data_IF_214894296680
#
_entry.id   IF_214894296680
#
_cell.length_a   1.000
_cell.length_b   1.000
_cell.length_c   1.000
_cell.angle_alpha   90.00
_cell.angle_beta   90.00
_cell.angle_gamma   90.00
#
_symmetry.space_group_name_H-M   'P 1'
#
loop_
_entity.id
_entity.type
_entity.pdbx_description
1 polymer ?
#
# COMPACT_ATOMS: atom_id res chain seq x y z
N UNK A 1 2.95 -13.24 -18.90
CA UNK A 1 2.12 -11.47 -18.78
C UNK A 1 0.68 -12.01 -17.81
N UNK A 2 0.65 -13.00 -17.02
CA UNK A 2 -0.39 -13.22 -16.20
C UNK A 2 -0.78 -12.24 -15.09
N UNK A 3 0.50 -11.93 -14.86
CA UNK A 3 0.63 -11.00 -13.38
C UNK A 3 0.70 -9.52 -13.48
N UNK A 4 0.01 -8.93 -14.35
CA UNK A 4 0.24 -7.73 -14.50
C UNK A 4 -1.19 -6.42 -13.68
N UNK A 5 -0.65 -5.56 -13.24
CA UNK A 5 -1.35 -4.50 -13.02
C UNK A 5 -1.97 -4.94 -11.84
N UNK A 6 -3.57 -4.98 -11.48
CA UNK A 6 -4.52 -5.51 -10.92
C UNK A 6 -4.45 -6.92 -10.55
N UNK A 7 -3.59 -8.09 -11.19
CA UNK A 7 -3.54 -9.13 -11.06
C UNK A 7 -2.57 -9.85 -9.94
N UNK A 8 -1.94 -8.89 -9.64
CA UNK A 8 -1.06 -8.30 -8.22
C UNK A 8 -1.62 -8.24 -7.22
N UNK A 9 -1.12 -8.70 -6.00
CA UNK A 9 -0.16 -9.70 -5.88
C UNK A 9 -1.24 -11.18 -6.33
N UNK A 10 -2.52 -11.08 -5.57
CA UNK A 10 -3.62 -12.10 -5.24
C UNK A 10 -4.78 -12.00 -5.67
N UNK A 11 -5.85 -11.84 -5.75
CA UNK A 11 -7.35 -11.45 -5.47
C UNK A 11 -7.90 -11.41 -3.94
N UNK A 12 -7.68 -10.18 -2.97
CA UNK A 12 -7.93 -10.03 -2.11
C UNK A 12 -6.80 -9.41 -1.23
N UNK A 13 -5.59 -9.42 -1.64
CA UNK A 13 -4.51 -8.48 -0.90
C UNK A 13 -4.18 -8.05 -1.96
N UNK A 14 -4.70 -6.72 -2.63
CA UNK A 14 -4.85 -5.75 -3.21
C UNK A 14 -4.30 -4.47 -2.11
N UNK A 15 -4.60 -4.48 -0.94
CA UNK A 15 -4.92 -3.10 0.00
C UNK A 15 -3.59 -3.13 0.72
N UNK A 16 -2.49 -3.27 -0.02
CA UNK A 16 -0.79 -3.08 0.91
C UNK A 16 -0.67 -3.77 2.43
N UNK A 17 -1.57 -5.06 2.56
CA UNK A 17 -1.05 -6.13 3.52
C UNK A 17 -0.80 -7.50 2.92
N UNK A 18 -0.13 -8.05 3.49
CA UNK A 18 0.26 -9.19 3.16
C UNK A 18 -0.62 -10.52 3.84
N UNK A 19 -0.80 -12.15 3.17
CA UNK A 19 -1.48 -12.79 4.24
C UNK A 19 -0.35 -12.64 5.56
N UNK A 20 0.80 -12.17 6.19
CA UNK A 20 1.58 -12.08 6.94
C UNK A 20 1.51 -11.35 7.64
N UNK A 21 1.06 -11.24 9.19
CA UNK A 21 0.83 -10.20 10.05
C UNK A 21 1.60 -9.36 10.22
N UNK A 22 1.47 -8.07 10.08
CA UNK A 22 2.68 -7.07 10.23
C UNK A 22 3.97 -7.02 8.99
N UNK A 23 3.51 -7.43 7.98
CA UNK A 23 4.31 -7.07 6.43
C UNK A 23 3.60 -6.72 5.55
N UNK A 24 3.38 -5.70 5.42
CA UNK A 24 3.10 -4.64 3.89
C UNK A 24 4.13 -4.77 2.59
N UNK A 25 3.36 -4.13 1.84
CA UNK A 25 3.31 -4.51 0.24
C UNK A 25 3.98 -2.69 -0.12
N UNK A 26 4.83 -2.21 -0.31
CA UNK A 26 4.97 -0.87 -0.88
C UNK A 26 6.22 -1.07 -1.92
N UNK A 27 6.17 0.55 -2.74
CA UNK A 27 6.66 0.07 -4.46
C UNK A 27 5.90 0.69 -5.41
N UNK A 28 6.48 0.45 -6.33
CA UNK A 28 6.30 0.59 -7.64
C UNK A 28 5.54 -0.59 -8.78
N UNK A 29 5.63 -1.20 -7.72
CA UNK A 29 4.59 -2.70 -8.45
C UNK A 29 3.16 -2.82 -7.81
N UNK A 30 2.61 -1.86 -6.83
CA UNK A 30 1.92 -1.64 -6.02
C UNK A 30 0.81 -0.61 -6.40
N UNK A 31 -0.22 -0.65 -6.64
CA UNK A 31 -1.48 0.41 -6.75
C UNK A 31 -0.93 1.53 -5.94
N UNK A 32 -0.82 3.27 -6.87
CA UNK A 32 -1.80 2.92 -8.44
C UNK A 32 -0.77 2.50 -9.29
N UNK A 33 0.79 2.47 -9.09
CA UNK A 33 1.57 2.03 -10.24
C UNK A 33 2.55 2.28 -10.31
N UNK A 34 3.67 2.23 -11.43
CA UNK A 34 5.05 2.64 -11.23
C UNK A 34 5.03 4.16 -11.76
N UNK A 35 5.96 4.75 -11.20
CA UNK A 35 6.49 6.34 -11.35
C UNK A 35 7.23 6.62 -9.82
N UNK A 36 7.80 7.94 -10.41
CA UNK A 36 8.63 8.64 -9.27
C UNK A 36 7.69 9.33 -8.18
N UNK A 37 6.72 8.36 -7.64
CA UNK A 37 5.87 9.18 -7.03
C UNK A 37 5.64 8.17 -5.38
N UNK A 38 5.37 8.89 -3.95
CA UNK A 38 5.36 8.57 -3.06
C UNK A 38 3.83 7.97 -2.70
N UNK A 39 3.15 8.14 -3.86
CA UNK A 39 1.86 7.25 -3.40
C UNK A 39 1.68 6.43 -2.83
N UNK A 40 2.08 5.06 -3.68
CA UNK A 40 2.12 3.34 -2.74
C UNK A 40 2.75 3.58 -0.92
N UNK A 41 4.48 4.28 -1.18
CA UNK A 41 4.91 4.31 0.31
C UNK A 41 3.77 5.31 1.51
N UNK A 42 2.87 6.01 0.88
CA UNK A 42 2.13 6.94 1.71
C UNK A 42 0.74 5.76 1.92
N UNK A 43 0.37 5.18 1.34
CA UNK A 43 -0.78 4.38 1.17
C UNK A 43 -0.58 2.85 2.06
N UNK A 44 0.67 2.35 1.35
CA UNK A 44 1.36 1.68 2.87
C UNK A 44 1.37 1.80 4.26
N UNK A 45 1.94 3.34 4.66
CA UNK A 45 1.85 3.77 5.72
C UNK A 45 0.80 3.99 6.62
N UNK A 46 -0.35 4.19 5.39
CA UNK A 46 -1.63 4.59 5.99
C UNK A 46 -2.23 2.98 6.81
N UNK A 47 -2.01 2.18 6.05
CA UNK A 47 -2.82 0.78 6.78
C UNK A 47 -1.76 0.20 7.82
N UNK A 48 -0.45 0.42 8.06
CA UNK A 48 0.73 0.42 8.78
C UNK A 48 0.22 0.73 10.34
N UNK A 49 -0.85 2.09 10.06
CA UNK A 49 -0.99 2.96 11.07
C UNK A 49 -2.42 2.40 11.76
N UNK A 50 -3.44 2.66 10.69
CA UNK A 50 -4.94 1.83 10.83
C UNK A 50 -4.27 0.55 11.71
N UNK A 51 -3.52 -0.52 11.43
CA UNK A 51 -3.23 -1.58 12.61
C UNK A 51 -2.27 -1.17 14.02
N UNK A 52 -1.68 -0.34 13.97
CA UNK A 52 -1.35 -0.30 15.43
C UNK A 52 -2.23 1.03 15.85
N UNK A 53 -3.48 0.97 15.86
CA UNK A 53 -4.39 1.83 16.12
C UNK A 53 -4.03 3.71 16.27
N UNK A 54 -3.56 3.85 15.38
CA UNK A 54 -2.75 5.45 15.08
C UNK A 54 -3.27 6.01 13.75
N UNK A 55 -3.59 6.93 14.00
CA UNK A 55 -4.60 7.91 13.24
C UNK A 55 -3.29 9.29 12.90
N UNK A 56 -2.89 9.35 11.42
CA UNK A 56 -2.24 10.60 10.73
C UNK A 56 -3.53 11.65 10.51
N UNK A 57 -2.83 12.30 11.13
CA UNK A 57 -3.65 13.84 10.87
C UNK A 57 -2.93 14.35 9.60
N UNK A 58 -3.65 14.56 8.26
CA UNK A 58 -3.16 15.12 7.29
C UNK A 58 -3.45 16.71 7.21
N UNK A 59 -3.24 17.03 8.56
CA UNK A 59 -4.00 18.49 8.55
C UNK A 59 -2.23 19.06 8.46
N UNK A 60 -1.11 18.75 8.36
CA UNK A 60 -0.11 19.35 8.54
C UNK A 60 0.68 19.19 6.84
N UNK A 61 0.24 18.98 6.20
CA UNK A 61 1.15 18.66 4.37
C UNK A 61 0.21 19.15 3.42
N UNK A 62 -0.15 20.36 3.93
CA UNK A 62 -0.93 21.44 2.40
C UNK A 62 -0.16 22.15 1.88
#
# INVERSE_FOLDING_TARGET
>A
FDQLLFNRPVPGYAQYRSPIRGLYMCGSSTHPGGGVMGAPGANAAREVLRDLGRRIDMGAAA
#
